data_IF_113477656827
#
_entry.id   IF_113477656827
#
_cell.length_a   1.000
_cell.length_b   1.000
_cell.length_c   1.000
_cell.angle_alpha   90.00
_cell.angle_beta   90.00
_cell.angle_gamma   90.00
#
_symmetry.space_group_name_H-M   'P 1'
#
loop_
_entity.id
_entity.type
_entity.pdbx_description
1 polymer ?
#
# COMPACT_ATOMS: atom_id res chain seq x y z
N UNK A 1 12.31 -31.77 19.71
CA UNK A 1 11.88 -30.67 19.90
C UNK A 1 12.86 -29.41 18.52
N UNK A 2 11.44 -29.34 17.53
CA UNK A 2 11.90 -28.78 16.16
C UNK A 2 11.61 -27.40 16.59
N UNK A 3 12.63 -26.49 16.39
CA UNK A 3 12.02 -25.07 15.71
C UNK A 3 11.52 -24.93 14.72
N UNK A 4 10.36 -24.15 14.67
CA UNK A 4 9.81 -24.12 13.34
C UNK A 4 10.59 -23.04 12.68
N UNK A 5 10.74 -23.18 11.00
CA UNK A 5 11.44 -22.70 10.15
C UNK A 5 11.72 -20.94 10.38
N UNK A 6 12.54 -20.27 9.98
CA UNK A 6 12.98 -18.58 10.21
C UNK A 6 12.05 -18.10 9.27
N UNK A 7 11.32 -18.24 7.94
CA UNK A 7 11.16 -17.45 6.89
C UNK A 7 9.33 -17.07 7.17
N UNK A 8 8.57 -17.69 7.65
CA UNK A 8 7.54 -17.58 8.01
C UNK A 8 6.81 -16.39 9.34
N UNK A 9 8.27 -16.14 10.25
CA UNK A 9 8.44 -15.15 10.98
C UNK A 9 8.57 -13.75 10.51
N UNK A 10 9.42 -14.07 9.67
CA UNK A 10 9.49 -13.07 8.42
C UNK A 10 8.63 -12.56 7.84
N UNK A 11 7.48 -13.14 7.32
CA UNK A 11 6.43 -12.69 6.53
C UNK A 11 5.13 -12.01 7.49
N UNK A 12 5.94 -12.50 9.16
CA UNK A 12 4.67 -10.93 10.34
C UNK A 12 6.06 -9.94 10.57
N UNK A 13 6.80 -9.96 9.78
CA UNK A 13 8.25 -9.04 10.49
C UNK A 13 8.06 -8.05 8.85
N UNK A 14 7.33 -8.50 8.06
CA UNK A 14 7.29 -7.68 6.64
C UNK A 14 6.38 -6.82 6.35
N UNK A 15 4.84 -7.38 7.27
CA UNK A 15 4.31 -5.96 6.99
C UNK A 15 3.84 -4.92 7.74
N UNK A 16 5.24 -4.39 8.27
CA UNK A 16 5.89 -3.62 8.71
C UNK A 16 6.32 -2.01 8.72
N UNK A 17 5.92 -1.71 6.85
CA UNK A 17 6.42 -0.54 6.37
C UNK A 17 5.74 0.94 6.84
N UNK A 18 4.48 0.63 7.29
CA UNK A 18 3.65 1.55 7.20
C UNK A 18 3.84 2.85 7.42
N UNK A 19 3.83 3.05 8.77
CA UNK A 19 4.64 4.20 9.41
C UNK A 19 5.31 5.32 9.90
N UNK A 20 5.94 5.13 8.60
CA UNK A 20 7.01 6.50 8.75
C UNK A 20 6.46 7.74 8.14
N UNK A 21 4.95 7.68 8.14
CA UNK A 21 4.26 9.49 7.92
C UNK A 21 3.24 10.00 8.48
N UNK A 22 2.67 9.36 9.21
CA UNK A 22 1.52 9.42 10.26
C UNK A 22 1.63 9.69 11.89
N UNK A 23 2.55 10.94 12.38
CA UNK A 23 2.46 11.39 13.48
C UNK A 23 2.00 12.72 13.47
N UNK A 24 0.44 12.79 13.81
CA UNK A 24 0.42 14.00 14.59
C UNK A 24 -1.06 14.39 14.87
N UNK A 25 -2.02 13.16 15.75
CA UNK A 25 -2.93 13.92 16.28
C UNK A 25 -2.93 13.02 17.62
N UNK A 26 -3.22 13.81 18.69
CA UNK A 26 -3.92 13.51 19.96
C UNK A 26 -4.73 12.31 20.30
N UNK A 27 -4.55 11.20 21.25
CA UNK A 27 -5.53 10.19 22.16
C UNK A 27 -6.35 11.09 22.90
N UNK A 28 -7.23 10.48 23.34
CA UNK A 28 -7.96 10.42 24.45
C UNK A 28 -9.38 9.24 24.71
N UNK A 29 -9.59 8.75 25.40
CA UNK A 29 -9.55 7.10 25.40
C UNK A 29 -11.42 6.74 25.80
N UNK A 30 -11.51 5.42 25.56
CA UNK A 30 -12.82 4.39 25.93
C UNK A 30 -14.13 5.23 26.25
N UNK A 31 -14.84 4.04 26.24
CA UNK A 31 -16.00 3.14 26.42
C UNK A 31 -15.98 1.72 25.85
N UNK A 32 -16.29 0.74 26.42
CA UNK A 32 -16.37 -0.52 26.14
C UNK A 32 -17.73 -0.77 26.50
N UNK A 33 -18.68 -1.96 25.62
CA UNK A 33 -20.35 -2.24 25.83
C UNK A 33 -20.50 -3.93 26.10
N UNK A 34 -20.17 -4.40 27.57
CA UNK A 34 -20.64 -5.68 27.28
C UNK A 34 -21.41 -6.44 27.23
N UNK A 35 -22.24 -7.09 26.19
CA UNK A 35 -23.02 -7.89 25.92
C UNK A 35 -23.02 -9.32 26.49
N UNK A 36 -23.82 -9.86 27.20
CA UNK A 36 -24.22 -11.16 27.72
C UNK A 36 -24.79 -12.16 26.57
N UNK A 37 -24.64 -13.51 26.51
CA UNK A 37 -25.23 -14.12 25.60
C UNK A 37 -25.78 -15.27 26.69
N UNK A 38 -27.23 -16.01 27.01
CA UNK A 38 -27.92 -16.99 27.85
C UNK A 38 -27.68 -18.65 27.44
N UNK A 39 -27.49 -19.26 28.26
CA UNK A 39 -27.39 -21.13 28.54
C UNK A 39 -28.30 -21.67 27.65
N UNK A 40 -27.78 -22.64 27.37
CA UNK A 40 -28.74 -23.81 26.62
C UNK A 40 -28.06 -25.14 26.53
N UNK A 41 -28.05 -25.67 27.46
CA UNK A 41 -27.79 -27.54 27.40
C UNK A 41 -28.56 -28.22 26.57
N UNK A 42 -28.19 -29.21 25.80
CA UNK A 42 -27.74 -30.28 26.54
C UNK A 42 -26.89 -32.12 26.39
N UNK A 43 -26.65 -32.40 26.96
CA UNK A 43 -25.91 -34.33 26.99
C UNK A 43 -24.82 -34.24 26.28
N UNK A 44 -24.00 -35.36 26.42
CA UNK A 44 -23.02 -35.44 27.33
C UNK A 44 -22.47 -36.48 27.18
N UNK A 45 -21.44 -36.76 26.91
CA UNK A 45 -19.70 -37.80 26.76
C UNK A 45 -19.01 -37.47 25.98
N UNK A 46 -19.25 -37.60 24.69
CA UNK A 46 -18.60 -37.74 23.14
C UNK A 46 -18.53 -36.26 22.29
N UNK A 47 -19.76 -35.82 22.85
CA UNK A 47 -19.94 -34.21 22.37
C UNK A 47 -19.00 -33.35 23.48
N UNK A 48 -18.49 -34.11 24.55
CA UNK A 48 -17.71 -33.36 25.86
C UNK A 48 -16.15 -33.29 25.56
N UNK A 49 -15.59 -34.56 24.97
CA UNK A 49 -14.39 -34.76 24.77
C UNK A 49 -14.33 -34.17 23.49
N UNK A 50 -15.11 -33.79 22.31
CA UNK A 50 -14.74 -33.08 21.39
C UNK A 50 -15.07 -31.73 21.74
N UNK A 51 -15.95 -31.07 22.42
CA UNK A 51 -15.64 -29.85 22.73
C UNK A 51 -14.81 -29.51 23.68
N UNK A 52 -13.91 -30.00 24.53
CA UNK A 52 -12.85 -30.28 25.21
C UNK A 52 -11.92 -30.14 24.26
N UNK A 53 -11.77 -31.30 23.27
CA UNK A 53 -10.46 -31.14 22.33
C UNK A 53 -10.77 -29.45 21.49
N UNK A 54 -11.60 -29.05 20.87
CA UNK A 54 -11.60 -27.90 20.51
C UNK A 54 -11.65 -26.82 21.06
N UNK A 55 -12.25 -26.89 22.41
CA UNK A 55 -11.65 -25.38 23.48
C UNK A 55 -10.10 -25.06 23.78
N UNK A 56 -9.85 -26.97 24.20
CA UNK A 56 -8.00 -26.44 23.76
C UNK A 56 -7.02 -26.24 22.61
N UNK A 57 -7.56 -26.79 21.69
CA UNK A 57 -7.42 -26.37 19.83
C UNK A 57 -7.56 -24.54 20.27
N UNK A 58 -8.60 -24.21 20.28
CA UNK A 58 -8.60 -22.44 20.08
C UNK A 58 -8.29 -22.20 20.97
N UNK A 59 -7.89 -22.44 22.51
CA UNK A 59 -7.27 -22.01 23.22
C UNK A 59 -5.54 -21.73 23.12
N UNK A 60 -5.04 -22.91 22.27
CA UNK A 60 -3.82 -22.56 21.61
C UNK A 60 -3.48 -21.48 20.31
N UNK A 61 -4.48 -21.80 19.46
CA UNK A 61 -4.66 -21.04 18.21
C UNK A 61 -4.80 -19.46 19.00
N UNK A 62 -5.55 -18.81 19.65
CA UNK A 62 -5.82 -17.61 20.05
C UNK A 62 -4.55 -16.82 21.24
N UNK A 63 -3.86 -18.24 21.64
CA UNK A 63 -2.44 -17.38 22.01
C UNK A 63 -1.48 -17.57 20.86
N UNK A 64 -1.59 -18.21 20.04
CA UNK A 64 -0.49 -18.10 18.59
C UNK A 64 -0.90 -16.75 18.05
N UNK A 65 -2.32 -15.90 18.16
CA UNK A 65 -2.48 -15.23 17.80
C UNK A 65 -2.53 -13.74 18.50
N UNK A 66 -2.27 -14.15 19.72
CA UNK A 66 -2.05 -13.04 20.70
C UNK A 66 -0.99 -12.71 20.42
N UNK A 67 0.12 -13.86 20.35
CA UNK A 67 1.90 -13.65 20.41
C UNK A 67 2.06 -13.03 18.93
N UNK A 68 1.55 -13.02 17.97
CA UNK A 68 1.52 -12.49 16.57
C UNK A 68 1.32 -11.04 17.01
N UNK A 69 0.11 -10.89 17.34
CA UNK A 69 -0.30 -9.81 17.42
C UNK A 69 0.49 -8.67 18.38
N UNK A 70 1.24 -9.58 19.38
CA UNK A 70 1.94 -8.69 20.33
C UNK A 70 3.21 -7.53 19.80
N UNK A 71 3.95 -7.71 18.54
CA UNK A 71 4.70 -6.83 18.14
C UNK A 71 4.20 -5.80 17.24
N UNK A 72 2.19 -5.70 17.07
CA UNK A 72 1.79 -4.38 16.68
C UNK A 72 1.54 -3.59 16.90
N UNK A 73 1.35 -2.42 16.15
CA UNK A 73 0.97 -0.83 16.54
C UNK A 73 -0.26 -1.01 17.99
N UNK A 74 -0.76 -1.71 17.43
CA UNK A 74 -2.38 -2.07 17.96
C UNK A 74 -2.55 -3.51 18.70
N UNK A 75 -1.47 -4.12 19.58
CA UNK A 75 -1.83 -5.33 19.73
C UNK A 75 -3.02 -5.74 19.93
N UNK A 76 -3.84 -4.87 21.33
CA UNK A 76 -5.34 -5.09 21.40
C UNK A 76 -5.99 -5.41 20.62
N UNK A 77 -6.03 -4.57 19.69
CA UNK A 77 -7.08 -4.51 18.32
C UNK A 77 -7.18 -5.39 17.31
N UNK A 78 -5.37 -5.91 17.42
CA UNK A 78 -5.23 -7.00 16.54
C UNK A 78 -6.08 -8.81 16.57
N UNK A 79 -5.90 -8.41 18.14
CA UNK A 79 -6.31 -9.97 18.75
C UNK A 79 -7.39 -9.58 18.53
N UNK A 80 -8.23 -8.58 18.97
CA UNK A 80 -10.02 -8.54 19.22
C UNK A 80 -9.80 -8.69 17.62
N UNK A 81 -9.44 -7.96 16.84
CA UNK A 81 -10.14 -8.26 15.14
C UNK A 81 -9.97 -9.82 14.57
N UNK A 82 -9.55 -10.43 15.42
CA UNK A 82 -8.41 -11.97 14.98
C UNK A 82 -9.02 -12.73 15.72
N UNK A 83 -8.99 -13.05 17.29
CA UNK A 83 -9.54 -14.10 17.72
C UNK A 83 -10.35 -15.09 17.27
N UNK A 84 -11.49 -14.36 16.52
CA UNK A 84 -12.89 -14.96 16.51
C UNK A 84 -12.58 -16.02 15.28
N UNK A 85 -11.26 -15.89 14.65
CA UNK A 85 -10.95 -17.02 13.24
C UNK A 85 -10.07 -17.77 13.58
N UNK A 86 -10.23 -17.95 15.08
CA UNK A 86 -9.02 -19.03 15.38
C UNK A 86 -9.49 -20.48 14.38
N UNK A 87 -10.29 -20.63 14.32
CA UNK A 87 -10.61 -21.90 13.62
C UNK A 87 -10.03 -21.69 11.99
N UNK A 88 -9.77 -21.01 11.70
CA UNK A 88 -9.92 -20.52 10.09
C UNK A 88 -8.18 -20.01 10.04
N UNK A 89 -7.66 -19.58 10.81
CA UNK A 89 -6.26 -19.13 11.48
C UNK A 89 -5.64 -20.16 11.54
N UNK A 90 -6.41 -20.88 12.34
CA UNK A 90 -5.14 -22.30 13.23
C UNK A 90 -3.62 -21.64 14.03
N UNK A 91 -2.68 -22.13 13.49
CA UNK A 91 -1.29 -22.09 13.95
C UNK A 91 -0.77 -21.39 12.03
N UNK A 92 -1.36 -20.87 11.42
CA UNK A 92 -0.84 -20.92 10.43
C UNK A 92 -0.49 -19.29 9.97
N UNK A 93 0.72 -18.73 9.95
CA UNK A 93 0.98 -17.44 9.59
C UNK A 93 0.38 -16.64 8.23
N UNK A 94 0.68 -17.82 7.28
CA UNK A 94 -0.47 -17.27 5.91
C UNK A 94 -1.92 -17.37 6.18
N UNK A 95 -2.51 -18.02 7.08
CA UNK A 95 -3.96 -17.65 7.21
C UNK A 95 -4.18 -16.50 7.81
N UNK A 96 -2.89 -16.04 8.93
CA UNK A 96 -3.33 -15.14 10.05
C UNK A 96 -3.15 -13.91 8.70
N UNK A 97 -2.26 -13.91 8.04
CA UNK A 97 -2.27 -12.89 6.96
C UNK A 97 -3.04 -12.57 6.13
N UNK A 98 -3.66 -13.35 5.81
CA UNK A 98 -4.85 -13.75 4.62
C UNK A 98 -6.39 -13.09 5.55
N UNK A 99 -6.54 -13.78 6.91
CA UNK A 99 -7.78 -13.35 7.68
C UNK A 99 -7.30 -11.90 7.77
N UNK A 100 -5.96 -11.51 8.11
CA UNK A 100 -5.82 -10.06 8.44
C UNK A 100 -5.94 -9.34 7.21
N UNK A 101 -5.94 -9.53 5.98
CA UNK A 101 -6.25 -9.01 5.18
C UNK A 101 -7.93 -8.54 4.77
N UNK A 102 -8.44 -9.70 4.91
CA UNK A 102 -9.94 -9.94 4.55
C UNK A 102 -10.47 -9.21 5.73
N UNK A 103 -10.21 -8.96 7.12
CA UNK A 103 -10.98 -8.27 7.81
C UNK A 103 -10.92 -6.56 7.47
N UNK A 104 -9.54 -6.08 7.12
CA UNK A 104 -9.18 -4.87 6.63
C UNK A 104 -10.20 -4.89 5.74
N UNK A 105 -9.83 -5.11 4.56
CA UNK A 105 -11.00 -5.33 3.19
C UNK A 105 -12.45 -5.66 3.31
N UNK A 106 -13.16 -6.17 4.43
CA UNK A 106 -14.43 -6.31 5.06
C UNK A 106 -14.68 -4.82 5.56
N UNK A 107 -13.70 -4.28 6.69
CA UNK A 107 -14.04 -2.86 7.12
C UNK A 107 -13.66 -1.67 5.91
N UNK A 108 -12.88 -1.65 5.33
CA UNK A 108 -12.84 -0.74 4.00
C UNK A 108 -14.19 -1.02 3.38
N UNK A 109 -14.56 -1.89 2.80
CA UNK A 109 -15.71 -2.07 2.16
C UNK A 109 -17.15 -1.86 2.70
N UNK A 110 -17.06 -2.31 4.01
CA UNK A 110 -18.17 -1.56 4.95
C UNK A 110 -18.27 0.16 5.14
N UNK A 111 -17.48 0.78 4.93
CA UNK A 111 -16.98 1.96 4.92
C UNK A 111 -17.51 2.72 3.25
N UNK A 112 -16.77 1.81 2.74
CA UNK A 112 -17.06 2.69 1.19
C UNK A 112 -18.93 2.92 0.97
N UNK A 113 -19.25 1.65 1.63
CA UNK A 113 -20.59 1.75 1.25
C UNK A 113 -21.84 2.38 2.21
N UNK A 114 -21.08 3.17 3.03
CA UNK A 114 -21.39 3.86 4.58
C UNK A 114 -20.94 5.48 3.47
N UNK A 115 -20.31 5.87 2.89
CA UNK A 115 -19.98 6.98 2.37
C UNK A 115 -20.37 7.21 1.20
N UNK A 116 -20.42 6.12 0.55
CA UNK A 116 -21.41 6.04 -0.99
C UNK A 116 -23.06 6.55 -0.52
N UNK A 117 -23.21 5.68 0.26
CA UNK A 117 -25.09 6.29 1.20
C UNK A 117 -24.70 7.70 1.37
N UNK A 118 -24.05 8.21 2.51
CA UNK A 118 -24.51 9.79 2.92
C UNK A 118 -24.46 10.49 1.34
N UNK A 119 -23.72 10.77 0.36
CA UNK A 119 -23.95 10.99 -0.65
C UNK A 119 -25.86 10.99 -1.81
N UNK A 120 -26.49 10.16 -1.10
CA UNK A 120 -27.89 9.98 -1.71
C UNK A 120 -28.69 9.88 -0.80
N UNK A 121 -28.71 10.85 0.50
CA UNK A 121 -29.59 10.61 1.47
C UNK A 121 -30.50 12.17 1.43
N UNK A 122 -31.85 11.87 0.92
CA UNK A 122 -32.52 13.12 1.25
C UNK A 122 -32.73 14.26 2.50
N UNK A 123 -32.39 13.59 3.19
CA UNK A 123 -31.97 13.97 4.94
C UNK A 123 -30.67 14.65 5.71
N UNK A 124 -29.81 14.82 4.62
CA UNK A 124 -28.56 15.76 4.64
C UNK A 124 -28.27 16.27 4.11
N UNK A 125 -28.50 17.62 4.90
CA UNK A 125 -28.30 19.23 3.83
C UNK A 125 -26.66 19.05 3.77
N UNK A 126 -25.91 19.31 2.66
CA UNK A 126 -24.12 18.60 2.21
C UNK A 126 -24.14 19.51 1.80
N UNK A 127 -23.45 20.51 2.10
CA UNK A 127 -23.00 21.82 1.23
C UNK A 127 -22.31 21.23 -0.04
N UNK A 128 -21.71 22.18 -1.47
CA UNK A 128 -21.62 21.82 -2.77
C UNK A 128 -19.90 20.98 -2.22
N UNK A 129 -19.33 21.99 -1.72
CA UNK A 129 -17.96 22.02 -1.00
C UNK A 129 -17.65 20.60 0.16
N UNK A 130 -18.59 20.74 0.35
CA UNK A 130 -18.34 19.06 1.61
C UNK A 130 -18.74 18.27 0.82
N UNK A 131 -19.66 17.93 -0.05
CA UNK A 131 -20.16 17.05 -1.29
C UNK A 131 -18.98 16.65 -1.98
N UNK A 132 -18.33 17.64 -2.76
CA UNK A 132 -16.84 17.35 -3.31
C UNK A 132 -15.43 16.41 -2.45
N UNK A 133 -15.37 17.25 -1.12
CA UNK A 133 -14.41 16.46 0.14
C UNK A 133 -15.55 15.10 0.33
N UNK A 134 -16.42 14.91 0.17
CA UNK A 134 -17.47 13.47 0.09
C UNK A 134 -16.94 12.28 -0.89
N UNK A 135 -17.07 13.28 -2.20
CA UNK A 135 -16.83 12.11 -3.32
C UNK A 135 -15.07 11.95 -3.54
N UNK A 136 -14.37 12.86 -3.28
CA UNK A 136 -12.86 12.16 -3.25
C UNK A 136 -12.85 11.60 -2.18
N UNK A 137 -13.64 11.57 -0.57
CA UNK A 137 -13.26 10.33 -0.13
C UNK A 137 -14.11 8.78 -0.23
N UNK A 138 -15.38 8.88 -0.91
CA UNK A 138 -15.51 7.51 -1.84
C UNK A 138 -14.96 7.33 -2.45
N UNK A 139 -14.01 7.46 -3.78
CA UNK A 139 -13.00 7.25 -4.45
C UNK A 139 -11.60 6.69 -3.78
N UNK A 140 -10.95 7.72 -2.82
CA UNK A 140 -9.69 7.02 -1.87
C UNK A 140 -10.21 5.94 -1.38
N UNK A 141 -11.56 5.87 -1.30
CA UNK A 141 -11.96 4.19 -0.13
C UNK A 141 -12.16 3.14 -0.86
N UNK A 142 -13.08 3.67 -2.22
CA UNK A 142 -12.85 2.66 -3.08
C UNK A 142 -11.23 1.98 -3.95
N UNK A 143 -10.27 2.98 -3.74
CA UNK A 143 -8.71 2.64 -4.29
C UNK A 143 -8.31 1.98 -3.18
N UNK A 144 -8.82 1.98 -1.58
CA UNK A 144 -8.16 1.30 -0.38
C UNK A 144 -8.53 -0.32 -0.51
N UNK A 145 -9.97 -0.25 -0.61
CA UNK A 145 -10.50 -1.56 -1.05
C UNK A 145 -9.93 -2.31 -2.49
N UNK A 146 -9.57 -1.66 -3.40
CA UNK A 146 -8.49 -2.52 -4.59
C UNK A 146 -7.73 -2.48 -3.92
N UNK A 147 -6.90 -2.06 -3.79
CA UNK A 147 -5.15 -2.18 -3.01
C UNK A 147 -5.33 -3.54 -2.07
N UNK A 148 -6.55 -3.38 -1.10
CA UNK A 148 -6.50 -4.76 -0.25
C UNK A 148 -7.17 -5.92 -0.66
N UNK A 149 -7.93 -5.98 -2.01
CA UNK A 149 -8.17 -6.86 -2.84
C UNK A 149 -7.04 -7.72 -3.44
N UNK A 150 -6.79 -6.84 -4.30
CA UNK A 150 -4.96 -7.07 -4.96
C UNK A 150 -3.86 -7.74 -3.78
N UNK A 151 -3.87 -7.42 -2.57
CA UNK A 151 -2.97 -7.64 -1.65
C UNK A 151 -3.40 -9.10 -1.22
N UNK A 152 -4.78 -9.88 -0.91
CA UNK A 152 -5.35 -10.75 -0.81
C UNK A 152 -5.26 -11.56 -2.01
N UNK A 153 -5.24 -11.13 -3.30
CA UNK A 153 -5.53 -12.51 -4.39
C UNK A 153 -3.74 -12.65 -4.78
N UNK A 154 -2.66 -11.71 -4.35
CA UNK A 154 -1.15 -12.23 -4.53
C UNK A 154 -0.78 -12.93 -3.56
N UNK A 155 -1.24 -12.57 -2.08
CA UNK A 155 -0.64 -13.61 -1.08
C UNK A 155 -1.92 -15.05 -0.88
N UNK A 156 -2.58 -15.11 -1.88
CA UNK A 156 -3.50 -16.38 -2.29
C UNK A 156 -2.54 -17.23 -2.98
N UNK A 157 -1.65 -16.51 -4.01
CA UNK A 157 -1.33 -17.34 -5.13
C UNK A 157 0.61 -17.82 -4.90
N UNK A 158 0.84 -17.69 -4.04
CA UNK A 158 2.50 -17.51 -2.63
C UNK A 158 1.98 -19.11 -2.87
N UNK A 159 1.15 -20.29 -3.01
CA UNK A 159 1.64 -21.63 -2.50
C UNK A 159 1.68 -22.33 -3.46
N UNK A 160 1.61 -22.43 -4.90
CA UNK A 160 1.76 -23.22 -5.82
C UNK A 160 3.08 -23.47 -6.22
N UNK A 161 3.87 -23.00 -6.90
CA UNK A 161 5.16 -23.77 -6.89
C UNK A 161 6.39 -22.46 -7.00
N UNK A 162 6.33 -21.54 -5.80
CA UNK A 162 7.17 -20.67 -5.53
C UNK A 162 8.85 -20.83 -4.94
N UNK A 163 9.94 -20.38 -5.66
CA UNK A 163 11.15 -20.18 -4.30
C UNK A 163 11.37 -19.03 -4.11
N UNK A 164 12.38 -19.36 -2.99
CA UNK A 164 12.20 -18.37 -1.79
C UNK A 164 12.54 -16.74 -2.38
N UNK A 165 12.59 -16.28 -3.69
CA UNK A 165 12.65 -15.14 -4.42
C UNK A 165 11.63 -14.82 -4.87
N UNK A 166 10.93 -15.85 -5.28
CA UNK A 166 9.62 -15.60 -5.55
C UNK A 166 8.63 -14.96 -5.03
N UNK A 167 8.52 -15.97 -3.57
CA UNK A 167 7.93 -15.78 -2.54
C UNK A 167 8.21 -14.35 -1.64
N UNK A 168 9.35 -13.50 -1.55
CA UNK A 168 9.59 -12.48 -1.11
C UNK A 168 9.41 -10.84 -2.42
N UNK A 169 9.24 -11.61 -3.72
CA UNK A 169 8.58 -10.77 -4.65
C UNK A 169 6.93 -10.72 -4.54
N UNK A 170 6.66 -11.71 -4.48
CA UNK A 170 4.98 -11.44 -3.95
C UNK A 170 4.73 -11.06 -2.39
N UNK A 171 5.47 -11.02 -1.28
CA UNK A 171 5.29 -10.36 -0.20
C UNK A 171 4.85 -8.71 -0.36
N UNK A 172 6.21 -8.18 -1.14
CA UNK A 172 6.29 -6.52 -1.14
C UNK A 172 5.70 -5.87 -1.94
N UNK A 173 4.90 -7.13 -3.00
CA UNK A 173 3.55 -5.93 -3.66
C UNK A 173 2.46 -5.82 -2.96
N UNK A 174 2.56 -7.00 -1.98
CA UNK A 174 1.17 -7.01 -0.96
C UNK A 174 1.75 -5.75 0.49
N UNK A 175 2.92 -6.00 0.26
CA UNK A 175 3.28 -5.02 1.27
C UNK A 175 2.70 -3.03 1.15
N UNK A 176 3.11 -3.14 -0.59
CA UNK A 176 3.14 -1.98 -1.27
C UNK A 176 1.60 -1.60 -1.74
N UNK A 177 0.54 -2.37 -1.85
CA UNK A 177 -0.69 -2.47 -1.66
C UNK A 177 -0.93 -1.94 -0.38
N UNK A 178 -0.80 -2.70 0.47
CA UNK A 178 -1.86 -2.40 1.85
C UNK A 178 -1.24 -0.67 2.29
N UNK A 179 0.23 -0.42 1.86
CA UNK A 179 0.82 0.84 2.64
C UNK A 179 -0.11 1.29 1.22
N UNK A 180 -0.58 1.74 0.02
CA UNK A 180 -1.75 2.49 -0.97
C UNK A 180 -2.82 2.72 0.04
N UNK A 181 -3.34 1.28 0.24
CA UNK A 181 -4.84 1.50 1.04
C UNK A 181 -4.21 2.30 2.21
N UNK A 182 -3.39 2.45 3.37
CA UNK A 182 -3.59 3.50 4.41
C UNK A 182 -3.29 4.84 3.41
N UNK A 183 -2.74 4.93 2.52
CA UNK A 183 -2.36 6.63 1.93
C UNK A 183 -3.63 6.87 1.66
N UNK A 184 -4.66 6.32 0.75
CA UNK A 184 -5.75 6.37 0.76
C UNK A 184 -6.47 6.30 1.67
N UNK A 185 -6.58 5.60 2.71
CA UNK A 185 -7.39 6.29 3.70
C UNK A 185 -7.40 6.88 4.59
N UNK A 186 -6.08 7.59 4.83
CA UNK A 186 -5.70 9.53 5.53
C UNK A 186 -6.09 10.24 4.72
N UNK A 187 -6.20 10.16 3.24
CA UNK A 187 -6.07 11.13 1.81
C UNK A 187 -7.59 11.43 2.28
N UNK A 188 -8.50 10.21 1.98
CA UNK A 188 -10.32 10.94 2.44
C UNK A 188 -10.04 11.26 4.02
N UNK A 189 -9.59 11.32 5.15
CA UNK A 189 -9.38 11.68 6.53
C UNK A 189 -8.79 13.28 5.94
N UNK A 190 -7.73 13.73 5.39
CA UNK A 190 -6.74 14.79 5.25
C UNK A 190 -8.03 15.85 3.50
N UNK A 191 -8.24 15.16 3.00
CA UNK A 191 -8.95 16.00 2.16
C UNK A 191 -10.56 16.38 2.86
N UNK A 192 -11.16 16.02 3.73
CA UNK A 192 -12.03 16.22 4.83
C UNK A 192 -11.71 17.83 5.59
N UNK A 193 -9.82 17.18 6.12
CA UNK A 193 -9.43 17.91 7.21
C UNK A 193 -9.64 19.77 6.55
N UNK A 194 -9.14 19.82 5.22
CA UNK A 194 -8.77 20.89 4.15
C UNK A 194 -9.53 22.02 4.51
N UNK A 195 -11.35 21.60 4.46
CA UNK A 195 -11.98 22.62 4.84
C UNK A 195 -13.08 22.76 5.56
N UNK A 196 -12.52 23.27 7.49
CA UNK A 196 -13.50 23.66 8.42
C UNK A 196 -14.57 24.39 8.17
N UNK A 197 -15.54 23.71 7.52
CA UNK A 197 -17.23 23.57 8.24
C UNK A 197 -17.39 23.39 9.12
N UNK A 198 -17.96 24.56 9.94
CA UNK A 198 -18.33 24.01 11.77
C UNK A 198 -18.65 23.01 11.63
N UNK A 199 -18.66 22.02 12.52
CA UNK A 199 -19.85 20.64 12.55
C UNK A 199 -20.55 20.08 11.76
N UNK A 200 -20.16 19.36 10.47
CA UNK A 200 -20.47 18.64 9.92
C UNK A 200 -20.68 17.15 10.72
N UNK A 201 -21.96 17.19 11.01
CA UNK A 201 -22.05 15.62 11.74
C UNK A 201 -21.64 14.58 10.96
N UNK A 202 -21.87 14.42 9.58
CA UNK A 202 -21.46 13.48 8.09
C UNK A 202 -20.22 13.38 8.13
N UNK A 203 -19.13 14.66 8.33
CA UNK A 203 -17.83 14.63 8.25
C UNK A 203 -17.46 13.84 9.47
N UNK A 204 -17.92 14.34 10.44
CA UNK A 204 -17.21 13.86 11.74
C UNK A 204 -17.36 11.76 12.01
N UNK A 205 -18.28 11.57 11.15
CA UNK A 205 -18.89 10.40 11.13
C UNK A 205 -18.38 9.42 10.10
N UNK A 206 -17.65 10.19 8.89
CA UNK A 206 -17.20 9.40 8.06
C UNK A 206 -15.77 9.37 8.39
N UNK A 207 -14.60 10.16 8.80
CA UNK A 207 -13.78 10.27 9.95
C UNK A 207 -12.93 9.72 10.84
N UNK A 208 -14.47 9.08 11.51
CA UNK A 208 -14.89 8.11 12.50
C UNK A 208 -14.71 6.52 12.24
N UNK A 209 -15.50 6.59 11.17
CA UNK A 209 -15.43 5.11 10.22
C UNK A 209 -13.57 5.26 9.46
N UNK A 210 -13.37 5.74 8.61
CA UNK A 210 -11.97 5.82 8.01
C UNK A 210 -10.89 5.48 8.74
N UNK A 211 -10.58 5.79 10.20
CA UNK A 211 -9.76 5.81 11.15
C UNK A 211 -9.87 4.47 11.78
N UNK A 212 -11.22 4.11 11.51
CA UNK A 212 -11.61 2.35 12.39
C UNK A 212 -10.68 2.15 11.18
N UNK A 213 -11.03 1.79 10.09
CA UNK A 213 -10.38 0.94 8.79
C UNK A 213 -8.67 1.25 8.86
N UNK A 214 -8.41 2.56 9.04
CA UNK A 214 -6.90 2.84 8.68
C UNK A 214 -6.38 1.95 10.13
N UNK A 215 -6.61 1.99 11.49
CA UNK A 215 -6.63 1.28 12.64
C UNK A 215 -6.33 0.19 12.55
N UNK A 216 -7.68 -0.33 11.79
CA UNK A 216 -7.49 -1.84 11.65
C UNK A 216 -6.14 -2.36 10.78
N UNK A 217 -6.25 -1.66 9.77
CA UNK A 217 -5.22 -2.37 8.66
C UNK A 217 -3.90 -2.11 9.28
N UNK A 218 -3.65 -0.81 9.83
CA UNK A 218 -2.38 -0.88 10.83
C UNK A 218 -2.23 -1.69 11.74
N UNK A 219 -3.21 -2.33 12.39
CA UNK A 219 -3.22 -3.12 13.76
C UNK A 219 -2.49 -4.62 13.36
N UNK A 220 -2.95 -5.02 12.27
CA UNK A 220 -2.18 -5.76 11.64
C UNK A 220 -0.72 -5.97 11.02
N UNK A 221 -0.03 -4.63 10.99
CA UNK A 221 1.18 -4.03 11.03
C UNK A 221 2.15 -4.11 11.74
N UNK A 222 3.15 -4.30 12.45
CA UNK A 222 4.51 -3.90 13.17
C UNK A 222 4.32 -2.53 13.37
N UNK A 223 4.47 -1.60 14.53
CA UNK A 223 5.43 -0.82 14.62
C UNK A 223 6.99 -0.78 14.65
N UNK A 224 7.26 0.35 14.11
CA UNK A 224 8.88 0.55 14.28
C UNK A 224 9.45 0.75 15.68
N UNK A 225 9.57 -0.75 16.20
CA UNK A 225 10.45 -0.58 17.43
C UNK A 225 11.63 -0.67 16.76
N UNK A 226 12.46 0.67 16.24
CA UNK A 226 13.92 0.59 15.95
C UNK A 226 15.13 -0.67 16.93
N UNK A 227 14.61 -1.76 16.31
CA UNK A 227 16.02 -2.67 16.45
C UNK A 227 16.97 -3.12 15.27
N UNK A 228 17.86 -2.66 15.34
CA UNK A 228 19.35 -3.03 14.63
C UNK A 228 19.19 -3.52 13.03
N UNK A 229 18.73 -2.55 12.40
CA UNK A 229 19.99 -2.24 10.94
C UNK A 229 20.53 -0.67 10.84
N UNK A 230 21.03 0.33 11.47
CA UNK A 230 21.63 1.64 10.89
C UNK A 230 22.30 1.21 10.19
N UNK A 231 23.12 0.14 9.52
CA UNK A 231 23.87 -0.34 7.82
C UNK A 231 23.16 -0.29 7.11
N UNK A 232 22.18 -0.36 7.09
CA UNK A 232 21.05 -0.72 6.18
C UNK A 232 20.61 0.42 5.32
N UNK A 233 20.19 1.03 6.21
CA UNK A 233 19.52 2.63 5.94
C UNK A 233 20.42 3.73 5.89
N UNK A 234 21.95 4.06 6.14
CA UNK A 234 22.61 4.43 5.46
C UNK A 234 23.06 3.78 4.24
N UNK A 235 22.91 2.58 3.89
CA UNK A 235 23.50 2.56 1.79
C UNK A 235 22.48 3.37 1.16
N UNK A 236 20.94 2.85 1.38
CA UNK A 236 19.55 3.89 0.81
C UNK A 236 19.88 4.98 0.39
N UNK A 237 20.71 5.85 2.01
CA UNK A 237 20.71 6.96 1.64
C UNK A 237 22.10 7.48 1.40
N UNK A 238 22.77 6.76 1.22
CA UNK A 238 24.10 6.89 0.22
C UNK A 238 24.00 7.12 -1.66
N UNK A 239 23.09 5.76 -1.65
CA UNK A 239 22.40 5.73 -2.93
C UNK A 239 21.60 6.80 -3.68
N UNK A 240 20.82 6.98 -2.62
CA UNK A 240 20.27 8.37 -3.00
C UNK A 240 20.64 9.49 -2.87
N UNK A 241 21.58 9.94 -2.57
CA UNK A 241 22.75 11.02 -2.43
C UNK A 241 23.00 11.02 -3.71
N UNK A 242 22.73 10.32 -4.98
CA UNK A 242 23.19 10.63 -6.12
C UNK A 242 21.98 10.64 -7.07
N UNK A 243 20.92 11.06 -6.49
CA UNK A 243 19.25 10.98 -7.50
C UNK A 243 19.24 12.67 -7.28
N UNK A 244 18.27 12.79 -8.34
CA UNK A 244 17.87 14.18 -8.44
C UNK A 244 17.12 14.59 -7.43
N UNK A 245 16.18 13.59 -6.61
CA UNK A 245 15.40 13.87 -5.75
C UNK A 245 15.39 13.12 -4.65
N UNK A 246 17.19 13.40 -3.56
CA UNK A 246 17.15 12.50 -2.39
C UNK A 246 16.10 12.23 -1.54
N UNK A 247 15.50 13.19 -0.94
CA UNK A 247 14.42 13.25 0.68
C UNK A 247 13.76 12.11 -0.08
N UNK A 248 12.88 12.67 -1.33
CA UNK A 248 11.99 12.04 -1.95
C UNK A 248 12.69 10.27 -2.17
N UNK A 249 13.92 10.06 -2.95
CA UNK A 249 13.99 8.75 -2.74
C UNK A 249 14.19 8.00 -1.59
N UNK A 250 15.25 8.70 -0.29
CA UNK A 250 14.91 7.98 0.98
C UNK A 250 13.64 7.80 1.69
N UNK A 251 12.97 8.92 2.01
CA UNK A 251 11.52 8.69 2.26
C UNK A 251 10.85 7.54 1.77
N UNK A 252 10.69 7.46 0.51
CA UNK A 252 10.29 6.65 -0.26
C UNK A 252 10.94 5.11 -0.47
N UNK A 253 12.06 5.15 -0.05
CA UNK A 253 12.79 3.67 -0.16
C UNK A 253 13.53 3.09 1.37
N UNK A 254 13.46 3.72 2.34
CA UNK A 254 14.43 3.80 3.88
C UNK A 254 13.31 2.23 4.08
N UNK A 255 11.71 2.03 3.90
CA UNK A 255 11.03 1.32 4.45
C UNK A 255 11.25 -0.17 4.05
N UNK A 256 11.87 -0.42 2.93
CA UNK A 256 12.35 -1.75 2.09
C UNK A 256 13.61 -1.67 2.55
N UNK A 257 13.86 -1.18 3.68
CA UNK A 257 15.63 -1.47 3.65
C UNK A 257 16.60 -2.80 4.32
N UNK A 258 15.23 -3.51 5.12
CA UNK A 258 15.33 -4.69 5.61
C UNK A 258 15.42 -5.76 4.16
N UNK A 259 14.75 -5.18 2.91
CA UNK A 259 14.57 -6.61 1.87
C UNK A 259 15.69 -6.02 0.87
N UNK A 260 16.08 -4.55 0.78
CA UNK A 260 17.03 -4.22 -0.27
C UNK A 260 18.76 -4.75 0.45
N UNK A 261 18.79 -4.51 2.02
CA UNK A 261 20.03 -4.79 2.50
C UNK A 261 20.90 -3.91 1.75
N UNK A 262 22.31 -4.32 1.24
CA UNK A 262 23.33 -4.14 0.41
C UNK A 262 23.04 -4.22 -1.05
N UNK A 263 21.89 -4.37 -1.65
CA UNK A 263 21.70 -4.74 -2.67
C UNK A 263 21.27 -3.97 -3.80
N UNK A 264 21.97 -3.63 -5.35
CA UNK A 264 21.91 -2.76 -5.80
C UNK A 264 20.74 -2.97 -6.77
N UNK A 265 20.72 -4.34 -6.87
CA UNK A 265 19.67 -4.45 -8.13
C UNK A 265 17.97 -4.85 -7.53
N UNK A 266 18.51 -5.60 -6.13
CA UNK A 266 17.03 -4.96 -5.27
C UNK A 266 16.87 -3.34 -4.93
N UNK A 267 17.59 -2.84 -4.54
CA UNK A 267 17.23 -0.83 -4.58
C UNK A 267 16.91 -0.52 -5.86
N UNK A 268 17.32 -1.00 -7.50
CA UNK A 268 16.80 -0.76 -8.58
C UNK A 268 14.87 -1.15 -8.21
N UNK A 269 14.93 -2.42 -8.21
CA UNK A 269 13.82 -3.17 -8.56
C UNK A 269 12.70 -2.27 -7.17
N UNK A 270 13.08 -2.31 -6.07
CA UNK A 270 12.24 -1.55 -5.13
C UNK A 270 11.93 -0.03 -5.66
N UNK A 271 12.92 0.75 -6.43
CA UNK A 271 12.72 2.12 -7.13
C UNK A 271 11.61 2.01 -8.31
N UNK A 272 11.83 1.07 -8.94
CA UNK A 272 10.98 0.83 -10.10
C UNK A 272 9.43 0.26 -9.68
N UNK A 273 9.45 -0.51 -9.02
CA UNK A 273 8.12 -0.78 -8.30
C UNK A 273 7.42 0.91 -7.84
N UNK A 274 7.83 1.26 -7.03
CA UNK A 274 7.55 2.55 -6.00
C UNK A 274 6.73 3.47 -7.61
N UNK A 275 8.02 3.68 -8.43
CA UNK A 275 7.52 4.89 -9.68
C UNK A 275 6.28 3.78 -10.26
N UNK A 276 6.51 2.60 -11.11
CA UNK A 276 5.16 2.11 -11.52
C UNK A 276 3.84 2.25 -10.78
N UNK A 277 4.15 2.23 -9.22
CA UNK A 277 2.27 2.09 -8.16
C UNK A 277 2.07 3.72 -8.64
N UNK A 278 3.19 4.50 -8.46
CA UNK A 278 2.57 5.95 -8.96
C UNK A 278 1.99 5.90 -9.80
N UNK A 279 2.41 5.29 -11.02
CA UNK A 279 2.01 5.72 -12.24
C UNK A 279 0.32 5.08 -12.35
N UNK A 280 0.15 3.64 -12.06
CA UNK A 280 -1.70 3.54 -11.58
C UNK A 280 -1.95 4.12 -10.38
N UNK A 281 -1.54 4.94 -9.64
CA UNK A 281 -2.47 5.98 -9.20
C UNK A 281 -2.48 7.13 -10.19
N UNK A 282 -1.59 7.65 -10.55
CA UNK A 282 -1.89 8.67 -11.44
C UNK A 282 -3.01 8.42 -12.86
N UNK A 283 -2.85 7.02 -13.33
CA UNK A 283 -3.88 7.07 -14.34
C UNK A 283 -5.35 6.69 -14.05
N UNK A 284 -5.09 6.09 -12.83
CA UNK A 284 -6.64 6.53 -11.74
C UNK A 284 -7.17 7.76 -11.49
N UNK A 285 -6.29 8.25 -11.00
CA UNK A 285 -6.89 9.97 -11.12
C UNK A 285 -7.65 10.75 -12.26
N UNK A 286 -6.24 10.16 -13.33
CA UNK A 286 -6.85 11.11 -14.70
C UNK A 286 -8.31 10.22 -15.10
N UNK A 287 -8.11 8.90 -14.88
CA UNK A 287 -9.62 8.09 -15.52
C UNK A 287 -10.56 8.91 -14.64
N UNK A 288 -10.37 9.23 -13.64
CA UNK A 288 -11.31 9.71 -12.95
C UNK A 288 -11.96 10.89 -12.90
N UNK A 289 -11.05 12.04 -13.60
CA UNK A 289 -11.32 13.39 -13.67
C UNK A 289 -11.79 13.38 -15.25
N UNK A 290 -11.16 12.32 -16.19
CA UNK A 290 -12.13 11.68 -17.23
C UNK A 290 -13.83 11.65 -17.48
N UNK A 291 -13.90 11.20 -16.22
CA UNK A 291 -15.39 10.42 -16.00
C UNK A 291 -16.48 12.07 -15.74
N UNK A 292 -15.90 12.75 -15.61
CA UNK A 292 -16.43 14.44 -15.28
C UNK A 292 -17.21 14.69 -16.44
N UNK A 293 -16.46 14.14 -18.21
CA UNK A 293 -17.40 14.78 -18.80
C UNK A 293 -18.02 16.00 -19.00
N UNK A 294 -19.73 15.71 -19.09
CA UNK A 294 -20.29 17.88 -19.18
C UNK A 294 -19.62 18.46 -18.18
N UNK A 295 -19.03 17.99 -17.10
CA UNK A 295 -18.36 19.14 -16.42
C UNK A 295 -16.64 20.12 -16.81
N UNK A 296 -16.18 19.20 -17.86
CA UNK A 296 -14.90 19.24 -18.10
C UNK A 296 -15.51 20.64 -19.54
N UNK A 297 -14.51 21.53 -19.84
CA UNK A 297 -14.16 21.98 -20.66
C UNK A 297 -13.83 21.15 -21.75
N UNK A 298 -14.06 21.72 -22.84
CA UNK A 298 -13.45 20.88 -24.29
C UNK A 298 -11.66 20.43 -23.81
N UNK A 299 -11.06 21.52 -23.94
CA UNK A 299 -9.56 21.42 -23.68
C UNK A 299 -9.14 20.88 -22.37
N UNK A 300 -9.89 20.80 -21.55
CA UNK A 300 -9.51 20.02 -20.37
C UNK A 300 -9.69 18.43 -21.02
N UNK A 301 -11.31 17.94 -21.26
CA UNK A 301 -11.10 16.64 -21.90
C UNK A 301 -10.00 16.37 -22.88
N UNK A 302 -9.64 17.26 -24.01
CA UNK A 302 -8.74 16.90 -24.89
C UNK A 302 -7.10 15.95 -24.01
N UNK A 303 -6.79 17.30 -23.20
CA UNK A 303 -5.64 17.15 -22.06
C UNK A 303 -5.62 15.85 -21.87
N UNK A 304 -7.02 15.52 -20.74
CA UNK A 304 -7.28 14.41 -20.07
C UNK A 304 -6.94 12.91 -20.71
N UNK A 305 -7.21 12.90 -21.88
CA UNK A 305 -7.00 12.17 -22.88
C UNK A 305 -5.91 11.55 -23.35
N UNK A 306 -5.12 12.35 -23.84
CA UNK A 306 -3.61 12.64 -24.30
C UNK A 306 -3.32 12.07 -23.21
N UNK A 307 -3.15 12.62 -21.89
CA UNK A 307 -2.53 12.40 -20.64
C UNK A 307 -2.63 10.72 -20.33
N UNK A 308 -4.00 10.28 -20.29
CA UNK A 308 -4.46 9.05 -20.33
C UNK A 308 -3.40 7.88 -21.08
N UNK A 309 -3.27 8.48 -22.25
CA UNK A 309 -2.68 7.80 -22.98
C UNK A 309 -0.89 7.49 -22.83
N UNK A 310 -0.36 8.70 -22.44
CA UNK A 310 0.87 8.65 -22.30
C UNK A 310 0.87 8.01 -20.78
N UNK A 311 0.48 8.16 -19.71
CA UNK A 311 0.33 7.62 -18.57
C UNK A 311 0.37 6.20 -18.82
N UNK A 312 -0.60 5.38 -19.45
CA UNK A 312 -0.31 4.20 -19.50
C UNK A 312 0.76 3.76 -20.25
N UNK A 313 1.39 4.52 -21.12
CA UNK A 313 2.11 4.09 -21.61
C UNK A 313 3.76 4.46 -21.11
N UNK A 314 3.84 4.59 -19.91
CA UNK A 314 4.92 4.96 -18.86
C UNK A 314 4.67 3.83 -18.02
N UNK A 315 3.82 3.54 -17.66
CA UNK A 315 3.11 1.74 -16.91
C UNK A 315 3.76 0.87 -17.58
N UNK A 316 3.76 0.76 -18.71
CA UNK A 316 4.43 -0.36 -19.61
C UNK A 316 5.75 0.09 -20.02
N UNK A 317 6.27 0.86 -20.10
CA UNK A 317 7.89 1.04 -19.90
C UNK A 317 8.33 0.62 -18.38
N UNK A 318 7.36 1.26 -16.89
CA UNK A 318 8.17 1.04 -15.96
C UNK A 318 7.75 -0.85 -15.90
N UNK A 319 6.62 -1.27 -16.00
CA UNK A 319 6.81 -2.79 -16.15
C UNK A 319 7.72 -3.74 -16.64
N UNK A 320 7.92 -3.39 -17.83
CA UNK A 320 8.80 -4.09 -18.62
C UNK A 320 10.39 -4.17 -18.14
N UNK A 321 10.76 -2.54 -17.71
CA UNK A 321 11.97 -2.47 -16.44
C UNK A 321 11.69 -3.43 -15.22
N UNK A 322 10.99 -3.17 -14.51
CA UNK A 322 10.88 -4.62 -13.31
C UNK A 322 11.02 -5.85 -13.92
N UNK A 323 10.36 -6.61 -15.05
CA UNK A 323 10.55 -7.74 -15.51
C UNK A 323 11.83 -8.27 -16.21
N UNK A 324 12.59 -7.16 -16.95
CA UNK A 324 14.19 -7.18 -17.13
C UNK A 324 14.87 -7.19 -15.69
N UNK A 325 14.65 -6.16 -15.04
CA UNK A 325 15.70 -6.48 -13.80
C UNK A 325 15.22 -7.23 -12.64
N UNK A 326 13.99 -8.21 -12.92
CA UNK A 326 13.93 -9.09 -12.11
C UNK A 326 14.07 -10.88 -12.73
N UNK A 327 14.00 -11.03 -14.16
CA UNK A 327 13.81 -11.88 -14.71
C UNK A 327 15.45 -12.62 -15.16
N UNK A 328 15.39 -13.85 -14.90
CA UNK A 328 16.27 -14.79 -15.69
C UNK A 328 17.30 -14.51 -16.45
N UNK A 329 17.47 -13.44 -17.20
CA UNK A 329 18.18 -13.20 -18.17
C UNK A 329 19.10 -12.12 -17.44
N UNK A 330 18.76 -11.09 -16.23
CA UNK A 330 19.72 -10.31 -15.48
C UNK A 330 20.89 -11.23 -14.30
N UNK A 331 21.27 -12.65 -14.34
CA UNK A 331 22.05 -13.41 -14.46
C UNK A 331 22.96 -13.36 -15.08
N UNK A 332 22.65 -13.66 -16.54
CA UNK A 332 23.54 -14.13 -18.00
C UNK A 332 23.63 -12.81 -18.17
N UNK A 333 23.08 -11.57 -18.77
CA UNK A 333 23.89 -10.51 -19.28
C UNK A 333 23.47 -9.39 -18.66
N UNK A 334 24.34 -8.63 -17.72
CA UNK A 334 24.11 -7.53 -16.74
C UNK A 334 23.90 -6.51 -17.03
N UNK A 335 24.92 -6.42 -18.39
CA UNK A 335 24.87 -4.97 -19.38
C UNK A 335 24.21 -4.08 -20.00
N UNK A 336 23.30 -5.49 -20.95
CA UNK A 336 22.53 -5.55 -21.77
C UNK A 336 21.06 -5.56 -20.67
N UNK A 337 20.58 -6.15 -19.76
CA UNK A 337 19.59 -5.53 -19.09
C UNK A 337 19.43 -4.45 -18.46
N UNK A 338 21.04 -3.23 -18.26
CA UNK A 338 21.11 -2.19 -17.02
C UNK A 338 20.45 -0.95 -18.51
N UNK A 339 21.13 -1.59 -19.45
CA UNK A 339 20.70 -0.18 -20.83
C UNK A 339 19.37 -0.33 -21.09
N UNK A 340 18.36 -1.92 -21.39
CA UNK A 340 17.27 -1.54 -21.57
C UNK A 340 16.28 -1.23 -20.98
N UNK A 341 16.59 -1.45 -19.51
CA UNK A 341 16.11 -0.39 -18.47
C UNK A 341 16.54 0.57 -18.09
N UNK A 342 17.41 1.35 -18.83
CA UNK A 342 17.73 3.05 -18.91
C UNK A 342 16.83 3.27 -19.81
N UNK A 343 16.77 2.71 -20.70
CA UNK A 343 16.35 3.06 -22.25
C UNK A 343 14.38 2.77 -21.92
N UNK A 344 13.86 2.11 -21.11
CA UNK A 344 12.67 2.00 -21.25
C UNK A 344 12.28 3.23 -19.93
N UNK A 345 13.09 3.17 -19.06
CA UNK A 345 12.95 4.32 -17.60
C UNK A 345 12.64 5.54 -17.82
N UNK A 346 13.80 5.77 -19.23
CA UNK A 346 13.86 7.60 -19.55
C UNK A 346 12.64 7.33 -20.54
N UNK A 347 11.74 6.45 -21.28
CA UNK A 347 10.75 6.25 -22.00
C UNK A 347 9.71 7.02 -20.86
N UNK A 348 9.54 6.23 -20.16
CA UNK A 348 8.58 6.21 -19.05
C UNK A 348 8.75 7.84 -18.47
N UNK A 349 9.64 8.42 -18.45
CA UNK A 349 9.77 10.32 -17.69
C UNK A 349 9.11 10.95 -18.82
N UNK A 350 9.28 10.70 -20.45
CA UNK A 350 9.45 11.06 -21.81
C UNK A 350 7.51 11.34 -21.78
N UNK A 351 7.33 10.14 -21.76
CA UNK A 351 5.36 10.53 -21.40
C UNK A 351 4.94 10.91 -20.02
N UNK A 352 5.34 10.94 -19.10
CA UNK A 352 4.95 11.83 -18.28
C UNK A 352 5.40 13.31 -18.08
N UNK A 353 6.23 13.66 -18.73
CA UNK A 353 6.30 14.90 -19.03
C UNK A 353 5.31 15.65 -20.60
N UNK A 354 5.18 14.48 -21.28
CA UNK A 354 4.31 14.71 -22.44
C UNK A 354 2.95 14.91 -21.66
N UNK A 355 2.46 14.11 -21.03
CA UNK A 355 1.08 14.55 -19.93
C UNK A 355 1.37 15.76 -19.35
N UNK A 356 2.42 15.80 -18.93
CA UNK A 356 2.39 17.85 -18.09
C UNK A 356 2.56 18.75 -19.10
N UNK A 357 2.67 18.97 -20.44
CA UNK A 357 2.71 19.67 -21.29
C UNK A 357 1.40 19.64 -21.83
N UNK A 358 0.59 18.65 -21.76
CA UNK A 358 -0.92 19.15 -22.04
C UNK A 358 -1.66 20.15 -21.13
N UNK A 359 -0.89 20.06 -20.10
CA UNK A 359 -1.48 21.16 -18.82
C UNK A 359 -0.43 22.22 -18.95
N UNK A 360 0.13 22.44 -20.21
CA UNK A 360 0.69 23.36 -19.72
C UNK A 360 0.34 25.12 -18.93
N UNK A 361 0.99 26.13 -18.58
CA UNK A 361 0.87 27.03 -17.23
C UNK A 361 -0.48 27.63 -18.47
N UNK A 362 0.13 28.43 -19.44
CA UNK A 362 -0.82 29.10 -20.31
C UNK A 362 -1.78 28.95 -20.81
N UNK A 363 -2.39 27.48 -20.94
CA UNK A 363 -2.87 27.29 -21.72
C UNK A 363 -4.06 26.28 -21.36
N UNK A 364 -4.16 26.76 -19.67
CA UNK A 364 -5.14 25.80 -18.77
C UNK A 364 -4.98 26.26 -17.28
N UNK A 365 -6.49 26.82 -16.88
CA UNK A 365 -6.55 27.34 -15.50
C UNK A 365 -7.59 26.51 -14.87
N UNK A 366 -7.58 26.08 -13.80
CA UNK A 366 -8.29 25.50 -13.31
C UNK A 366 -8.08 23.72 -12.11
N UNK A 367 -8.88 23.39 -11.33
CA UNK A 367 -8.30 22.28 -10.47
C UNK A 367 -7.92 21.25 -10.77
N UNK A 368 -8.92 21.24 -12.28
CA UNK A 368 -8.06 19.49 -12.92
C UNK A 368 -6.73 19.62 -13.42
N UNK A 369 -6.53 20.99 -13.91
CA UNK A 369 -4.71 21.07 -14.10
C UNK A 369 -4.03 20.76 -12.36
N UNK A 370 -4.44 21.47 -11.68
CA UNK A 370 -3.50 21.53 -10.39
C UNK A 370 -3.39 20.09 -9.46
N UNK A 371 -4.70 19.29 -10.15
CA UNK A 371 -4.88 17.77 -9.60
C UNK A 371 -3.78 16.90 -10.20
N UNK A 372 -3.85 17.37 -11.60
CA UNK A 372 -3.08 16.36 -12.55
C UNK A 372 -1.47 16.50 -12.62
N UNK A 373 -1.07 17.82 -12.48
CA UNK A 373 0.08 18.37 -12.63
C UNK A 373 0.90 17.89 -11.38
N UNK A 374 0.06 17.71 -10.06
CA UNK A 374 0.68 17.35 -8.51
C UNK A 374 1.03 15.94 -8.72
N UNK A 375 0.30 15.03 -9.19
CA UNK A 375 0.21 13.73 -9.41
C UNK A 375 1.33 12.87 -10.27
N UNK A 376 1.30 13.97 -11.25
CA UNK A 376 2.66 13.57 -12.30
C UNK A 376 3.88 14.15 -12.14
N UNK A 377 3.82 15.03 -11.57
CA UNK A 377 4.99 15.54 -10.76
C UNK A 377 5.60 14.63 -9.93
N UNK A 378 4.91 14.47 -9.22
CA UNK A 378 5.54 13.20 -7.60
C UNK A 378 5.92 11.88 -8.89
N UNK A 379 5.03 11.66 -9.80
CA UNK A 379 5.58 10.47 -9.93
C UNK A 379 6.52 10.31 -11.05
N UNK A 380 6.86 11.71 -11.79
CA UNK A 380 7.87 12.02 -12.76
C UNK A 380 9.41 12.07 -11.59
N UNK A 381 9.12 12.62 -10.48
CA UNK A 381 10.39 12.32 -9.40
C UNK A 381 10.77 11.29 -8.84
N UNK A 382 9.69 10.20 -8.99
CA UNK A 382 9.90 9.01 -8.57
C UNK A 382 10.59 8.10 -9.58
N UNK A 383 10.08 8.37 -10.80
CA UNK A 383 10.83 7.42 -12.05
C UNK A 383 12.24 8.58 -12.04
N UNK A 384 12.41 9.54 -12.01
CA UNK A 384 13.95 10.20 -12.65
C UNK A 384 14.65 9.51 -10.91
N UNK A 385 14.23 9.39 -9.77
CA UNK A 385 15.25 8.65 -8.79
C UNK A 385 15.30 7.36 -9.18
N UNK A 386 14.55 6.74 -9.93
CA UNK A 386 14.37 5.18 -10.40
C UNK A 386 15.74 4.57 -11.40
N UNK A 387 15.54 5.98 -12.64
CA UNK A 387 16.45 5.98 -13.57
C UNK A 387 17.79 6.20 -13.05
N UNK A 388 18.10 7.32 -12.16
CA UNK A 388 19.41 7.19 -11.47
C UNK A 388 19.63 6.35 -10.59
N UNK A 389 18.90 5.27 -9.76
CA UNK A 389 19.40 4.06 -9.33
C UNK A 389 20.17 3.20 -10.20
N UNK A 390 19.13 3.07 -11.22
CA UNK A 390 19.70 1.81 -12.64
C UNK A 390 21.00 2.32 -12.73
N UNK A 391 21.19 3.78 -13.02
CA UNK A 391 22.30 4.27 -13.95
C UNK A 391 23.50 4.43 -12.88
N UNK A 392 23.57 5.00 -11.91
CA UNK A 392 24.67 4.66 -10.84
C UNK A 392 24.99 4.06 -10.12
N UNK A 393 23.96 3.19 -9.44
CA UNK A 393 24.08 1.68 -8.94
C UNK A 393 24.31 0.63 -9.28
N UNK A 394 23.33 0.41 -9.92
CA UNK A 394 23.17 -0.73 -10.71
C UNK A 394 24.17 -1.01 -12.21
N UNK A 395 24.62 -0.24 -12.70
CA UNK A 395 25.45 0.04 -13.49
C UNK A 395 26.84 -0.19 -12.88
N UNK A 396 27.00 0.38 -11.92
CA UNK A 396 28.70 0.39 -11.46
C UNK A 396 28.99 -0.69 -10.79
N UNK A 397 28.22 -1.48 -10.01
CA UNK A 397 28.58 -2.61 -9.47
C UNK A 397 28.96 -3.58 -10.42
N UNK A 398 27.96 -3.72 -11.54
CA UNK A 398 28.59 -4.74 -13.13
C UNK A 398 29.70 -4.63 -13.38
N UNK A 399 30.35 -2.90 -13.46
CA UNK A 399 31.88 -2.46 -13.54
C UNK A 399 32.89 -3.16 -12.84
N UNK A 400 32.16 -3.28 -11.37
CA UNK A 400 33.35 -3.80 -10.67
C UNK A 400 33.23 -5.48 -10.32
N UNK A 401 32.39 -6.27 -10.58
CA UNK A 401 32.62 -7.43 -11.35
C UNK A 401 33.70 -7.53 -12.36
N UNK A 402 33.48 -7.07 -13.49
CA UNK A 402 34.31 -7.08 -14.24
C UNK A 402 35.90 -6.75 -13.92
N UNK A 403 36.03 -5.52 -13.25
CA UNK A 403 37.69 -5.55 -12.34
C UNK A 403 38.25 -6.60 -11.58
N UNK A 404 36.99 -8.01 -11.38
CA UNK A 404 37.93 -8.68 -10.22
C UNK A 404 38.11 -9.93 -10.95
N UNK A 405 37.61 -10.04 -12.30
CA UNK A 405 37.40 -11.26 -13.36
C UNK A 405 39.14 -10.96 -13.98
#
# INVERSE_FOLDING_TARGET
MATPPQPLLLLLLLLVSVLSLVSTSTANPHHHHHLHHPHHHPNHSTAKANATATAAANSTTTSFIWESCKATQYPQLCYHCLSGFANEIKRSERQLALTALAVSLARARSTAAFVHKLKGGKRVQISHRELEAVKDCIDTMGDSVDQLSRSIKELGQMGQHSNGEDFMWHVSNVQTWVSAALTNENTCVDGLNEHPSKGGKVRSAIKMRVNSVAQVTTSHTHPTSASSSTTNTSYIKQCCSTTTYPDLCYSTLAAYAPEIQTNPRLLSTKSLSVALTAAQSASKTIARLSRLGHRLRPKEAAALSECTIAVAHSEIQLQRSLEEVGGPRGSEEPEMVVSDVETWTSAALTYEDACMEEFAPKEMKGNVKIIVRREIWKLGQLTSNALALVHHVLAKELTKKKAHH
#
